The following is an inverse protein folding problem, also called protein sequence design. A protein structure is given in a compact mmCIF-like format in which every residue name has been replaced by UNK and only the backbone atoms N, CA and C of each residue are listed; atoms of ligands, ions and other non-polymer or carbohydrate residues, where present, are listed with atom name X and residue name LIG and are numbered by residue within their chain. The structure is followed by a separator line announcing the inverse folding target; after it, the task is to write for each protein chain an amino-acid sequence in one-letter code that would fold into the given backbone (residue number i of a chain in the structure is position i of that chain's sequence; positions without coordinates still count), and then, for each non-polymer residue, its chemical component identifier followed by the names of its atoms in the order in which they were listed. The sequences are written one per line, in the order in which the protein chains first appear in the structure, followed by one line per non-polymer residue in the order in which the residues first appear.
data_IF_074688136203
#
_entry.id   IF_074688136203
#
_cell.length_a   1.000
_cell.length_b   1.000
_cell.length_c   1.000
_cell.angle_alpha   90.00
_cell.angle_beta   90.00
_cell.angle_gamma   90.00
#
_symmetry.space_group_name_H-M   'P 1'
#
loop_
_entity.id
_entity.type
_entity.pdbx_description
1 polymer ?
#
# COMPACT_ATOMS: atom_id res chain seq x y z
N UNK A 1 -8.44 -22.57 -31.74
CA UNK A 1 -6.80 -21.40 -32.08
C UNK A 1 -7.08 -21.42 -30.71
N UNK A 2 -5.58 -22.30 -30.64
CA UNK A 2 -5.35 -22.70 -29.08
C UNK A 2 -4.28 -20.92 -28.83
N UNK A 3 -5.41 -20.53 -27.38
CA UNK A 3 -5.38 -19.24 -26.31
C UNK A 3 -3.56 -19.42 -26.02
N UNK A 4 -2.64 -18.61 -26.87
CA UNK A 4 -1.60 -18.09 -26.16
C UNK A 4 -1.25 -17.42 -25.12
N UNK A 5 -1.76 -17.43 -23.90
CA UNK A 5 -1.70 -16.96 -22.88
C UNK A 5 -0.17 -17.23 -22.04
N UNK A 6 0.11 -16.29 -21.84
CA UNK A 6 1.60 -16.28 -20.97
C UNK A 6 1.68 -17.13 -20.48
N UNK A 7 2.00 -18.09 -20.20
CA UNK A 7 2.32 -19.08 -18.81
C UNK A 7 3.02 -19.03 -17.83
N UNK A 8 2.54 -18.69 -16.40
CA UNK A 8 3.98 -18.39 -15.40
C UNK A 8 4.87 -19.00 -15.10
N UNK A 9 5.90 -18.04 -15.11
CA UNK A 9 6.96 -19.15 -15.10
C UNK A 9 7.17 -20.61 -14.06
N UNK A 10 7.96 -21.43 -14.29
CA UNK A 10 8.14 -22.45 -13.10
C UNK A 10 8.31 -22.76 -11.78
N UNK A 11 9.17 -21.30 -11.70
CA UNK A 11 8.95 -20.76 -9.88
C UNK A 11 7.87 -20.51 -9.14
N UNK A 12 6.97 -19.54 -10.58
CA UNK A 12 5.92 -19.25 -9.36
C UNK A 12 4.66 -20.27 -9.87
N UNK A 13 4.73 -21.42 -10.70
CA UNK A 13 3.86 -22.45 -10.42
C UNK A 13 3.98 -22.99 -9.09
N UNK A 14 4.90 -23.38 -8.64
CA UNK A 14 5.20 -24.02 -6.97
C UNK A 14 4.66 -22.63 -6.08
N UNK A 15 4.95 -21.69 -5.80
CA UNK A 15 4.46 -21.02 -4.95
C UNK A 15 2.92 -20.59 -4.99
N UNK A 16 2.06 -20.74 -6.34
CA UNK A 16 1.19 -20.42 -6.67
C UNK A 16 -0.10 -22.05 -6.13
N UNK A 17 0.78 -23.08 -6.31
CA UNK A 17 0.21 -24.21 -5.66
C UNK A 17 0.46 -24.23 -4.04
N UNK A 18 1.23 -23.58 -3.63
CA UNK A 18 1.37 -23.53 -2.20
C UNK A 18 0.44 -22.66 -1.73
N UNK A 19 -0.10 -21.40 -2.10
CA UNK A 19 -1.06 -20.72 -1.75
C UNK A 19 -1.99 -21.34 -0.92
N UNK A 20 -2.84 -20.56 0.06
CA UNK A 20 -3.94 -20.98 0.19
C UNK A 20 -5.40 -20.85 -0.44
N UNK A 21 -5.15 -20.04 -1.47
CA UNK A 21 -6.46 -20.23 -2.91
C UNK A 21 -5.66 -20.18 -4.22
N UNK A 22 -4.35 -21.21 -5.02
CA UNK A 22 -4.70 -21.23 -5.84
C UNK A 22 -4.88 -20.36 -7.41
N UNK A 23 -6.00 -21.15 -7.26
CA UNK A 23 -6.82 -20.35 -8.16
C UNK A 23 -7.15 -18.94 -8.28
N UNK A 24 -7.21 -17.99 -7.53
CA UNK A 24 -7.54 -16.75 -7.01
C UNK A 24 -6.06 -16.28 -7.27
N UNK A 25 -4.89 -16.63 -6.92
CA UNK A 25 -3.17 -16.11 -7.00
C UNK A 25 -3.46 -16.57 -8.67
N UNK A 26 -3.56 -17.58 -9.08
CA UNK A 26 -3.66 -18.09 -10.61
C UNK A 26 -4.10 -16.88 -11.71
N UNK A 27 -5.35 -16.36 -11.17
CA UNK A 27 -6.12 -15.83 -11.31
C UNK A 27 -5.44 -13.87 -11.85
N UNK A 28 -4.89 -13.79 -10.72
CA UNK A 28 -4.80 -12.55 -10.34
C UNK A 28 -3.36 -12.51 -11.41
N UNK A 29 -1.94 -13.46 -11.81
CA UNK A 29 -1.22 -13.68 -12.14
C UNK A 29 -1.23 -13.80 -13.98
N UNK A 30 -2.73 -14.09 -14.16
CA UNK A 30 -2.94 -14.33 -15.82
C UNK A 30 -3.42 -12.79 -16.07
N UNK A 31 -4.06 -12.30 -15.28
CA UNK A 31 -4.42 -10.65 -15.34
C UNK A 31 -3.56 -9.69 -15.52
N UNK A 32 -2.36 -9.79 -14.66
CA UNK A 32 -1.13 -9.00 -14.80
C UNK A 32 -0.52 -9.12 -15.81
N UNK A 33 -0.05 -10.46 -16.38
CA UNK A 33 0.74 -10.64 -17.36
C UNK A 33 -0.19 -10.86 -18.45
N UNK A 34 -1.48 -10.60 -18.60
CA UNK A 34 -2.25 -10.01 -20.09
C UNK A 34 -2.05 -8.80 -20.48
N UNK A 35 -2.30 -8.20 -18.93
CA UNK A 35 -2.40 -6.79 -18.82
C UNK A 35 -1.10 -6.21 -19.21
N UNK A 36 0.45 -6.80 -18.87
CA UNK A 36 1.70 -6.41 -18.84
C UNK A 36 2.92 -7.79 -19.37
N UNK A 37 2.80 -8.15 -20.54
CA UNK A 37 3.33 -9.57 -20.64
C UNK A 37 5.20 -9.06 -20.15
N UNK A 38 5.48 -7.88 -20.57
CA UNK A 38 6.78 -7.65 -20.19
C UNK A 38 7.35 -8.13 -18.76
N UNK A 39 6.57 -8.22 -17.84
CA UNK A 39 6.45 -8.45 -16.47
C UNK A 39 6.60 -9.99 -16.38
N UNK A 40 6.38 -11.07 -16.97
CA UNK A 40 6.91 -12.35 -16.80
C UNK A 40 8.62 -12.73 -16.84
N UNK A 41 9.32 -11.73 -17.77
CA UNK A 41 11.09 -11.86 -17.51
C UNK A 41 11.14 -11.69 -16.36
N UNK A 42 10.88 -10.29 -15.78
CA UNK A 42 10.97 -10.29 -14.61
C UNK A 42 10.94 -10.54 -13.19
N UNK A 43 9.35 -11.71 -13.25
CA UNK A 43 8.77 -12.20 -12.07
C UNK A 43 9.88 -13.49 -11.79
N UNK A 44 10.34 -14.18 -13.45
CA UNK A 44 11.17 -15.26 -13.43
C UNK A 44 12.47 -15.22 -13.08
N UNK A 45 13.06 -13.84 -12.72
CA UNK A 45 14.53 -13.53 -12.94
C UNK A 45 14.34 -12.94 -11.39
N UNK A 46 13.24 -12.43 -10.81
CA UNK A 46 13.49 -11.94 -9.40
C UNK A 46 12.20 -12.88 -8.14
N UNK A 47 13.10 -13.80 -7.74
CA UNK A 47 12.18 -15.03 -7.02
C UNK A 47 11.39 -14.14 -5.81
N UNK A 48 11.87 -13.22 -5.19
CA UNK A 48 11.68 -12.29 -3.97
C UNK A 48 10.53 -11.37 -4.74
N UNK A 49 10.12 -11.11 -5.47
CA UNK A 49 9.36 -10.36 -5.91
C UNK A 49 8.15 -11.21 -6.75
N UNK A 50 8.33 -12.45 -7.05
CA UNK A 50 7.33 -13.08 -7.39
C UNK A 50 6.79 -13.65 -6.20
N UNK A 51 7.11 -14.39 -5.11
CA UNK A 51 7.13 -14.62 -3.69
C UNK A 51 6.25 -13.57 -3.39
N UNK A 52 6.34 -11.87 -3.20
CA UNK A 52 5.81 -10.74 -2.94
C UNK A 52 4.41 -10.87 -3.25
N UNK A 53 4.36 -11.20 -4.78
CA UNK A 53 2.62 -11.16 -5.67
C UNK A 53 2.24 -12.29 -4.89
N UNK A 54 2.90 -13.24 -4.97
CA UNK A 54 1.57 -14.79 -4.51
C UNK A 54 1.19 -13.83 -3.62
N UNK A 55 2.53 -13.53 -2.25
CA UNK A 55 1.84 -13.25 -1.21
C UNK A 55 0.37 -12.66 -0.78
N UNK A 56 0.87 -11.20 -1.64
CA UNK A 56 -0.12 -10.05 -1.65
C UNK A 56 -2.05 -10.82 -2.18
N UNK A 57 -1.48 -11.29 -3.03
CA UNK A 57 -2.39 -11.57 -4.02
C UNK A 57 -3.70 -12.82 -3.40
N UNK A 58 -2.82 -13.86 -2.38
CA UNK A 58 -3.48 -14.67 -1.39
C UNK A 58 -3.79 -13.81 -0.16
N UNK A 59 -3.49 -12.94 0.14
CA UNK A 59 -3.53 -12.36 1.71
C UNK A 59 -5.06 -11.50 1.59
N UNK A 60 -4.86 -10.65 0.27
CA UNK A 60 -5.78 -9.33 -0.29
C UNK A 60 -6.28 -9.12 -1.52
N UNK A 61 -7.68 -9.36 -1.76
CA UNK A 61 -8.23 -9.08 -2.93
C UNK A 61 -8.07 -7.34 -3.75
N UNK A 62 -8.12 -7.00 -2.29
CA UNK A 62 -7.95 -5.13 -2.59
C UNK A 62 -6.53 -5.08 -3.15
N UNK A 63 -5.40 -5.47 -2.20
CA UNK A 63 -3.97 -5.43 -3.14
C UNK A 63 -3.71 -5.88 -4.35
N UNK A 64 -4.32 -7.51 -4.49
CA UNK A 64 -3.90 -7.81 -5.46
C UNK A 64 -4.62 -7.54 -7.21
N UNK A 65 -5.56 -6.16 -6.74
CA UNK A 65 -6.03 -5.18 -7.52
C UNK A 65 -5.36 -4.25 -7.63
N UNK A 66 -4.79 -3.71 -6.97
CA UNK A 66 -3.49 -2.67 -6.85
C UNK A 66 -2.52 -3.10 -7.96
N UNK A 67 -2.40 -4.49 -7.58
CA UNK A 67 -0.96 -5.37 -8.62
C UNK A 67 -1.27 -4.95 -9.82
N UNK A 68 -2.36 -5.15 -10.31
CA UNK A 68 -2.65 -5.44 -11.58
C UNK A 68 -2.81 -3.93 -11.95
N UNK A 69 -3.78 -3.02 -11.66
CA UNK A 69 -4.17 -1.78 -11.79
C UNK A 69 -2.88 -0.76 -11.70
N UNK A 70 -1.80 -0.74 -11.03
CA UNK A 70 -1.12 0.19 -11.10
C UNK A 70 0.48 -0.31 -11.39
N UNK A 71 1.09 0.51 -12.55
CA UNK A 71 2.04 -0.07 -13.37
C UNK A 71 3.28 -0.11 -12.41
N UNK A 72 3.30 0.64 -11.35
CA UNK A 72 4.51 0.83 -10.48
C UNK A 72 4.27 -0.17 -9.14
N UNK A 73 3.66 -1.02 -9.38
CA UNK A 73 3.01 -1.87 -7.97
C UNK A 73 4.52 -2.91 -8.14
N UNK A 74 5.33 -3.32 -9.18
CA UNK A 74 5.84 -4.40 -8.99
C UNK A 74 7.15 -3.81 -8.52
N UNK A 75 7.81 -2.07 -8.92
CA UNK A 75 8.93 -1.79 -8.18
C UNK A 75 9.02 -1.34 -7.18
N UNK A 76 7.32 -1.00 -6.25
CA UNK A 76 6.84 -1.00 -4.83
C UNK A 76 7.66 -2.55 -4.40
N UNK A 77 6.65 -3.46 -4.78
CA UNK A 77 7.13 -4.61 -4.20
C UNK A 77 9.12 -5.20 -3.92
N UNK A 78 9.28 -5.23 -5.19
CA UNK A 78 10.39 -5.14 -5.15
C UNK A 78 11.71 -4.57 -4.18
N UNK A 79 11.17 -3.14 -4.02
CA UNK A 79 11.95 -2.25 -3.33
C UNK A 79 11.31 -2.04 -1.91
N UNK A 80 10.50 -3.03 -1.48
CA UNK A 80 9.36 -3.15 -0.59
C UNK A 80 10.11 -2.97 1.38
N UNK A 81 11.45 -3.24 1.31
CA UNK A 81 12.25 -2.54 2.41
C UNK A 81 12.43 -1.13 3.05
N UNK A 82 12.21 -0.42 1.84
CA UNK A 82 12.36 1.06 1.73
C UNK A 82 10.86 1.43 1.61
N UNK A 83 10.46 2.69 2.39
CA UNK A 83 9.91 3.66 2.25
C UNK A 83 9.96 4.10 1.14
N UNK A 84 8.94 4.82 -0.30
CA UNK A 84 8.68 5.09 -0.82
C UNK A 84 8.87 6.99 -0.48
N UNK A 85 9.35 7.98 -0.92
CA UNK A 85 9.52 9.28 -1.03
C UNK A 85 7.70 9.40 -0.71
N UNK A 86 7.48 10.88 0.15
CA UNK A 86 6.05 10.72 0.38
C UNK A 86 5.65 11.96 -1.32
N UNK A 87 4.22 11.57 -1.88
CA UNK A 87 4.08 12.08 -3.02
C UNK A 87 2.55 13.47 -2.43
N UNK A 88 2.92 14.15 -2.54
CA UNK A 88 1.55 15.48 -2.18
C UNK A 88 1.46 16.54 -2.94
N UNK A 89 2.17 16.29 -4.16
CA UNK A 89 1.81 17.08 -5.56
C UNK A 89 0.03 17.27 -5.67
N UNK A 90 -0.90 16.68 -5.69
CA UNK A 90 -2.11 16.47 -5.58
C UNK A 90 -3.23 15.77 -4.80
N UNK A 91 -4.25 15.69 -4.60
CA UNK A 91 -4.69 14.84 -3.86
C UNK A 91 -4.89 13.03 -4.15
N UNK A 92 -5.14 13.19 -5.32
CA UNK A 92 -4.65 11.87 -6.40
C UNK A 92 -3.26 11.56 -6.21
N UNK A 93 -2.56 11.87 -6.10
CA UNK A 93 -0.93 11.78 -5.99
C UNK A 93 -0.84 11.50 -4.63
N UNK A 94 -1.38 11.84 -3.27
CA UNK A 94 -1.14 11.69 -1.65
C UNK A 94 -1.93 9.99 -1.78
N UNK A 95 -2.91 9.98 -2.64
CA UNK A 95 -3.99 8.29 -2.59
C UNK A 95 -3.39 7.38 -3.17
N UNK A 96 -2.28 7.67 -4.37
CA UNK A 96 -1.92 6.68 -5.12
C UNK A 96 -0.36 6.36 -4.25
N UNK A 97 0.31 7.68 -3.73
CA UNK A 97 1.00 7.21 -2.57
C UNK A 97 0.78 5.91 -1.61
N UNK A 98 -0.63 6.82 -1.03
CA UNK A 98 -1.20 5.78 0.85
C UNK A 98 -1.19 4.58 -0.06
N UNK A 99 -1.96 4.03 -1.32
CA UNK A 99 -2.12 2.90 -1.68
C UNK A 99 -0.85 2.11 -2.03
N UNK A 100 0.21 2.67 -2.57
CA UNK A 100 1.60 2.45 -2.64
C UNK A 100 2.25 1.75 -1.68
N UNK A 101 2.16 2.48 -0.51
CA UNK A 101 3.11 1.90 0.96
C UNK A 101 2.16 1.56 1.65
N UNK A 102 0.82 1.44 1.93
CA UNK A 102 0.16 0.54 1.85
C UNK A 102 0.50 -1.51 1.49
N UNK A 103 0.58 -1.35 0.26
CA UNK A 103 1.25 -2.15 -0.51
C UNK A 103 2.40 -2.72 -0.05
N UNK A 104 3.24 -2.04 0.07
CA UNK A 104 4.81 -2.10 0.26
C UNK A 104 5.14 -2.53 1.51
N UNK A 105 4.15 -1.58 2.93
CA UNK A 105 3.95 -2.51 4.29
C UNK A 105 3.51 -4.06 4.27
N UNK A 106 2.11 -4.24 3.47
CA UNK A 106 1.32 -5.22 3.53
C UNK A 106 2.50 -6.78 2.94
N UNK A 107 3.26 -6.70 1.84
CA UNK A 107 4.07 -7.33 1.47
C UNK A 107 5.22 -7.85 2.25
N UNK A 108 6.05 -6.88 2.80
CA UNK A 108 7.02 -7.04 4.07
C UNK A 108 6.50 -7.63 5.06
N UNK A 109 5.24 -7.52 5.96
CA UNK A 109 4.72 -7.90 6.88
C UNK A 109 4.50 -9.73 6.32
N UNK A 110 3.62 -10.20 5.41
CA UNK A 110 3.28 -11.04 4.69
C UNK A 110 5.07 -12.42 4.55
N UNK A 111 5.61 -11.48 4.20
CA UNK A 111 6.81 -12.25 3.96
C UNK A 111 7.98 -12.44 5.05
N UNK A 112 6.91 -12.10 6.99
CA UNK A 112 7.80 -11.93 7.92
C UNK A 112 9.42 -11.23 7.90
N UNK A 113 9.42 -10.30 6.98
CA UNK A 113 10.34 -9.36 6.98
C UNK A 113 9.92 -8.07 7.87
N UNK A 114 8.72 -7.77 8.65
CA UNK A 114 8.80 -6.82 9.64
C UNK A 114 8.00 -7.56 11.12
N UNK A 115 8.67 -7.35 12.04
CA UNK A 115 7.60 -7.83 13.27
C UNK A 115 6.82 -6.86 13.65
N UNK A 116 5.27 -7.48 14.37
CA UNK A 116 4.46 -6.76 14.62
C UNK A 116 4.15 -5.11 14.86
N UNK A 117 5.63 -5.09 15.79
CA UNK A 117 5.50 -3.57 16.34
C UNK A 117 6.06 -2.29 15.08
N UNK A 118 6.94 -3.42 13.99
CA UNK A 118 7.24 -2.51 12.87
C UNK A 118 6.32 -2.22 12.10
N UNK A 119 5.57 -3.17 11.63
CA UNK A 119 4.31 -3.22 10.92
C UNK A 119 3.32 -1.95 11.62
N UNK A 120 3.42 -1.94 13.22
CA UNK A 120 2.13 -1.02 13.73
C UNK A 120 3.22 0.98 13.40
N UNK A 121 4.23 0.84 13.36
CA UNK A 121 5.14 1.99 13.46
C UNK A 121 4.81 2.33 11.97
N UNK A 122 4.63 1.68 11.05
CA UNK A 122 5.33 1.77 10.01
C UNK A 122 3.93 2.27 8.88
N UNK A 123 2.33 1.60 9.66
CA UNK A 123 1.12 1.91 9.32
C UNK A 123 0.83 3.58 10.04
N UNK A 124 0.88 3.70 11.16
CA UNK A 124 1.01 5.29 12.05
C UNK A 124 1.93 6.17 11.01
N UNK A 125 3.46 5.57 10.40
CA UNK A 125 4.31 6.41 9.97
C UNK A 125 3.24 6.98 8.59
N UNK A 126 2.78 5.99 7.89
CA UNK A 126 1.97 6.27 6.58
C UNK A 126 0.66 7.26 7.22
N UNK A 127 -0.05 7.40 7.95
CA UNK A 127 -0.81 7.97 8.55
C UNK A 127 -0.65 9.18 8.61
N UNK A 128 0.50 9.33 9.48
CA UNK A 128 2.02 10.90 9.59
C UNK A 128 1.81 11.41 7.97
N UNK A 129 2.29 10.78 7.00
CA UNK A 129 2.49 10.82 5.90
C UNK A 129 1.66 11.54 5.23
N UNK A 130 0.19 11.17 5.10
CA UNK A 130 -1.33 10.92 4.65
C UNK A 130 -1.62 12.86 5.44
N UNK A 131 -2.14 12.73 6.58
CA UNK A 131 -2.32 14.03 7.34
C UNK A 131 -1.22 14.96 6.94
N UNK A 132 0.19 14.76 7.40
CA UNK A 132 0.95 15.61 6.48
C UNK A 132 0.52 16.20 5.45
N UNK A 133 0.90 15.85 4.30
CA UNK A 133 0.53 15.90 2.69
C UNK A 133 -0.92 16.36 2.53
N UNK A 134 -2.27 16.05 3.30
CA UNK A 134 -3.29 16.80 3.68
C UNK A 134 -3.20 18.19 3.61
N UNK A 135 -2.33 18.39 4.80
CA UNK A 135 -2.17 20.07 5.42
C UNK A 135 -1.50 20.87 4.10
N UNK A 136 -0.34 19.95 3.47
CA UNK A 136 0.22 21.09 2.66
C UNK A 136 -1.00 21.30 1.51
N UNK A 137 -1.46 20.21 1.07
CA UNK A 137 -2.75 20.33 -0.40
C UNK A 137 -3.73 21.81 0.19
N UNK A 138 -3.78 21.90 1.82
CA UNK A 138 -5.01 22.75 1.89
C UNK A 138 -4.47 24.00 2.54
N UNK A 139 -3.11 23.80 2.22
CA UNK A 139 -2.55 25.47 3.12
C UNK A 139 -2.63 25.77 4.36
N UNK A 140 -2.65 24.52 5.25
CA UNK A 140 -2.96 24.56 6.91
C UNK A 140 -1.78 24.56 7.13
N UNK A 141 -1.09 25.37 7.37
CA UNK A 141 0.44 25.86 7.48
C UNK A 141 0.41 26.18 9.43
N UNK A 142 -0.79 26.64 9.80
CA UNK A 142 -0.86 27.31 11.18
C UNK A 142 -2.05 26.20 12.45
N UNK A 143 -1.81 24.94 11.73
CA UNK A 143 -2.37 23.71 12.59
C UNK A 143 -1.64 22.99 12.89
N UNK A 144 -1.50 22.76 13.96
CA UNK A 144 -1.34 21.48 15.06
C UNK A 144 -2.31 20.26 14.37
N UNK A 145 -2.19 19.24 14.07
CA UNK A 145 -2.43 17.99 13.81
C UNK A 145 -1.73 16.79 15.19
N UNK A 146 -3.13 16.48 15.95
CA UNK A 146 -2.22 15.57 17.67
C UNK A 146 -3.05 14.21 16.89
N UNK A 147 -2.28 13.38 16.94
CA UNK A 147 -2.81 11.92 16.66
C UNK A 147 -3.12 11.43 18.10
N UNK A 148 -4.23 10.71 18.00
CA UNK A 148 -4.68 10.17 19.30
C UNK A 148 -4.72 8.62 18.86
N UNK A 149 -5.45 7.96 20.27
CA UNK A 149 -5.71 6.67 20.21
C UNK A 149 -4.06 5.75 19.50
N UNK A 150 -4.33 4.83 18.92
CA UNK A 150 -3.39 4.00 18.11
C UNK A 150 -2.73 4.71 17.57
N UNK A 151 -3.02 5.77 16.72
CA UNK A 151 -1.78 7.07 16.08
C UNK A 151 -0.93 7.35 16.88
N UNK A 152 -1.47 7.97 18.03
CA UNK A 152 -0.80 8.52 19.01
C UNK A 152 0.28 8.17 19.57
N UNK A 153 -0.26 6.54 19.91
CA UNK A 153 0.61 5.03 20.84
C UNK A 153 1.75 4.70 19.59
N UNK A 154 1.59 5.01 18.10
CA UNK A 154 2.20 4.83 16.87
C UNK A 154 2.35 2.83 17.26
N UNK A 155 0.91 2.91 16.81
CA UNK A 155 0.55 1.54 16.97
C UNK A 155 -0.52 0.84 16.20
N UNK A 156 -0.97 1.78 14.96
CA UNK A 156 -1.98 1.14 14.47
C UNK A 156 -1.85 -0.15 13.80
N UNK A 157 -3.20 -0.14 13.33
CA UNK A 157 -3.06 -1.65 12.13
C UNK A 157 -3.94 -1.47 11.34
N UNK A 158 -3.92 -2.64 10.20
CA UNK A 158 -4.67 -2.38 8.56
C UNK A 158 -5.66 -1.58 8.74
N UNK A 159 -6.71 -1.89 9.92
CA UNK A 159 -8.22 -1.42 10.00
C UNK A 159 -8.42 -0.67 11.36
N UNK A 160 -7.23 0.09 11.74
CA UNK A 160 -7.68 1.57 12.47
C UNK A 160 -8.12 2.56 11.86
N UNK A 161 -9.56 3.20 12.61
CA UNK A 161 -9.39 4.70 12.19
C UNK A 161 -8.34 5.35 12.26
N UNK A 162 -8.51 6.71 12.19
CA UNK A 162 -7.32 6.90 12.62
C UNK A 162 -7.88 8.49 13.60
N UNK A 163 -7.67 8.96 14.89
CA UNK A 163 -8.40 9.89 15.76
C UNK A 163 -7.17 10.74 16.10
N UNK A 164 -7.69 12.08 15.34
CA UNK A 164 -6.89 13.42 15.63
C UNK A 164 -7.63 14.50 15.66
N UNK A 165 -6.82 15.60 16.97
CA UNK A 165 -7.20 16.58 17.08
C UNK A 165 -6.49 17.84 16.45
N UNK A 166 -7.65 18.82 15.37
CA UNK A 166 -6.96 19.74 14.99
C UNK A 166 -6.89 20.80 16.25
N UNK A 167 -5.26 21.48 15.98
CA UNK A 167 -5.25 22.59 17.10
C UNK A 167 -4.55 23.38 16.26
N UNK A 168 -5.36 25.35 16.30
CA UNK A 168 -4.95 26.25 15.41
C UNK A 168 -4.66 27.36 16.18
N UNK A 169 -4.36 28.30 16.05
CA UNK A 169 -4.52 29.32 17.05
C UNK A 169 -5.86 30.54 16.90
N UNK A 170 -6.64 29.99 16.81
CA UNK A 170 -7.91 30.83 16.33
C UNK A 170 -8.27 31.93 17.08
N UNK A 171 -8.59 33.21 17.22
CA UNK A 171 -9.21 34.00 17.09
C UNK A 171 -10.95 33.21 17.06
N UNK A 172 -11.64 33.14 18.55
CA UNK A 172 -12.65 32.81 18.64
C UNK A 172 -14.00 33.32 17.87
N UNK A 173 -13.92 33.92 17.54
CA UNK A 173 -15.09 33.80 15.96
C UNK A 173 -15.37 33.84 15.24
N UNK A 174 -14.44 32.90 14.34
CA UNK A 174 -14.09 32.39 13.46
C UNK A 174 -14.89 30.75 13.39
N UNK A 175 -14.84 30.28 14.81
CA UNK A 175 -15.28 28.33 15.03
C UNK A 175 -16.64 28.47 14.95
N UNK A 176 -17.32 29.02 15.55
CA UNK A 176 -19.15 29.15 15.26
C UNK A 176 -19.46 29.00 14.07
N UNK A 177 -18.74 29.85 13.05
CA UNK A 177 -19.48 29.72 11.93
C UNK A 177 -19.16 28.67 10.88
N UNK A 178 -17.64 28.30 10.74
CA UNK A 178 -17.62 26.88 10.11
C UNK A 178 -18.35 25.49 10.44
N UNK A 179 -18.74 25.80 11.90
CA UNK A 179 -19.50 24.13 12.09
C UNK A 179 -21.24 24.12 11.95
N UNK A 180 -21.76 25.36 11.00
CA UNK A 180 -23.11 24.85 10.41
C UNK A 180 -23.06 24.75 8.92
#
# INVERSE_FOLDING_TARGET
MADARARPPASLADAVQRAASPRRVGSVLDHLLDARPADAARLEAEPDLAAAVVAVADASRFLARLVVADEASLDVLAGRAVPSPLDAASVDALVIWKRRELLRIAAADLLDELDLAAVGRQLSDLADGVLGGACRLADATDIAVIGMGKLGGRELNYSSDIDILLVGDGRADDVAQQAR
#
